data_IF_466842169814
#
_entry.id   IF_466842169814
#
_cell.length_a   1.000
_cell.length_b   1.000
_cell.length_c   1.000
_cell.angle_alpha   90.00
_cell.angle_beta   90.00
_cell.angle_gamma   90.00
#
_symmetry.space_group_name_H-M   'P 1'
#
loop_
_entity.id
_entity.type
_entity.pdbx_description
1 polymer ?
#
# COMPACT_ATOMS: atom_id res chain seq x y z
N UNK A 1 0.65 -11.32 -21.97
CA UNK A 1 -0.25 -10.85 -21.00
C UNK A 1 0.09 -11.81 -19.74
N UNK A 2 0.71 -11.52 -18.38
CA UNK A 2 0.92 -12.41 -16.85
C UNK A 2 -0.35 -12.53 -16.55
N UNK A 3 -0.90 -13.56 -15.98
CA UNK A 3 -2.22 -13.22 -15.17
C UNK A 3 -1.55 -13.60 -13.71
N UNK A 4 -2.06 -13.17 -12.84
CA UNK A 4 -1.78 -13.38 -11.37
C UNK A 4 -2.88 -13.24 -10.55
N UNK A 5 -3.10 -14.46 -9.78
CA UNK A 5 -3.92 -14.75 -9.10
C UNK A 5 -3.93 -13.94 -7.79
N UNK A 6 -5.35 -13.20 -7.54
CA UNK A 6 -4.89 -12.39 -6.21
C UNK A 6 -4.75 -13.14 -4.64
N UNK A 7 -4.19 -12.97 -3.94
CA UNK A 7 -4.08 -13.36 -2.39
C UNK A 7 -5.42 -13.26 -1.84
N UNK A 8 -5.30 -13.71 -1.04
CA UNK A 8 -6.82 -13.78 -0.11
C UNK A 8 -7.43 -12.41 0.70
N UNK A 9 -6.20 -11.59 0.59
CA UNK A 9 -6.24 -10.65 1.47
C UNK A 9 -6.87 -9.10 -0.27
N UNK A 10 -5.96 -9.62 -1.07
CA UNK A 10 -6.56 -8.85 -2.41
C UNK A 10 -7.70 -9.29 -2.49
N UNK A 11 -8.34 -10.33 -2.49
CA UNK A 11 -9.69 -10.99 -3.03
C UNK A 11 -11.04 -10.76 -1.95
N UNK A 12 -10.37 -10.43 -0.77
CA UNK A 12 -11.57 -9.82 0.22
C UNK A 12 -11.48 -8.12 -0.02
N UNK A 13 -10.32 -7.53 -0.17
CA UNK A 13 -9.88 -5.88 -0.46
C UNK A 13 -11.09 -5.70 -1.66
N UNK A 14 -10.85 -6.38 -2.67
CA UNK A 14 -11.61 -6.44 -3.64
C UNK A 14 -13.21 -6.50 -4.46
N UNK A 15 -13.56 -7.65 -3.01
CA UNK A 15 -14.90 -7.90 -2.92
C UNK A 15 -15.73 -7.11 -2.16
N UNK A 16 -15.08 -6.13 -1.27
CA UNK A 16 -15.55 -5.33 -0.81
C UNK A 16 -15.88 -3.80 -1.10
N UNK A 17 -14.66 -3.78 -1.67
CA UNK A 17 -14.82 -2.66 -2.45
C UNK A 17 -15.92 -2.56 -3.72
N UNK A 18 -16.46 -3.70 -4.49
CA UNK A 18 -17.11 -3.97 -5.43
C UNK A 18 -18.48 -3.88 -4.44
N UNK A 19 -19.03 -4.54 -3.30
CA UNK A 19 -20.00 -4.65 -2.40
C UNK A 19 -20.41 -3.62 -2.08
N UNK A 20 -19.44 -2.34 -1.38
CA UNK A 20 -19.60 -1.06 -1.43
C UNK A 20 -20.40 -0.44 -2.66
N UNK A 21 -19.98 -0.55 -3.70
CA UNK A 21 -20.36 0.36 -4.94
C UNK A 21 -21.67 -0.07 -5.54
N UNK A 22 -22.03 -1.73 -5.18
CA UNK A 22 -23.28 -2.26 -5.62
C UNK A 22 -24.33 -1.44 -4.35
N UNK A 23 -24.00 -1.35 -3.23
CA UNK A 23 -24.88 -1.04 -2.03
C UNK A 23 -25.37 0.46 -2.15
N UNK A 24 -24.23 1.10 -2.75
CA UNK A 24 -24.55 2.44 -3.24
C UNK A 24 -25.37 3.17 -4.23
N UNK A 25 -24.87 1.59 -5.24
CA UNK A 25 -26.20 2.20 -6.58
C UNK A 25 -27.40 1.93 -6.29
N UNK A 26 -27.29 0.86 -5.81
CA UNK A 26 -29.01 0.26 -5.17
C UNK A 26 -29.65 1.57 -4.18
N UNK A 27 -28.66 2.24 -3.37
CA UNK A 27 -29.79 3.58 -2.86
C UNK A 27 -29.76 4.52 -3.64
N UNK A 28 -29.09 5.00 -4.86
CA UNK A 28 -29.27 5.57 -5.35
C UNK A 28 -30.60 5.38 -6.37
N UNK A 29 -30.49 3.99 -6.53
CA UNK A 29 -32.13 3.72 -7.55
C UNK A 29 -33.55 4.26 -6.46
N UNK A 30 -33.44 4.35 -5.49
CA UNK A 30 -34.13 4.53 -4.32
C UNK A 30 -34.44 6.06 -3.87
N UNK A 31 -33.95 7.08 -4.88
CA UNK A 31 -34.23 8.12 -5.14
C UNK A 31 -33.67 9.03 -3.72
N UNK A 32 -32.43 8.97 -3.56
CA UNK A 32 -31.40 9.36 -3.31
C UNK A 32 -30.43 10.72 -4.09
N UNK A 33 -30.17 11.93 -3.93
CA UNK A 33 -29.30 12.08 -4.64
C UNK A 33 -28.18 12.01 -5.05
N UNK A 34 -28.24 11.70 -6.75
CA UNK A 34 -26.96 11.23 -7.83
C UNK A 34 -25.27 11.60 -7.08
N UNK A 35 -25.10 10.63 -7.05
CA UNK A 35 -23.51 10.69 -6.23
C UNK A 35 -22.90 11.13 -7.44
N UNK A 36 -22.16 11.98 -7.28
CA UNK A 36 -21.32 12.34 -8.41
C UNK A 36 -20.39 11.17 -9.05
N UNK A 37 -19.58 12.01 -10.20
CA UNK A 37 -18.54 10.94 -11.12
C UNK A 37 -17.55 10.70 -10.31
N UNK A 38 -16.84 11.61 -9.57
CA UNK A 38 -16.16 11.23 -8.07
C UNK A 38 -16.85 9.84 -7.49
N UNK A 39 -17.37 9.30 -7.11
CA UNK A 39 -17.55 8.09 -6.61
C UNK A 39 -17.08 7.16 -7.10
N UNK A 40 -17.85 7.19 -8.64
CA UNK A 40 -17.22 6.18 -9.59
C UNK A 40 -15.94 5.90 -9.36
N UNK A 41 -15.11 7.43 -9.47
CA UNK A 41 -13.78 6.97 -10.64
C UNK A 41 -12.98 6.41 -8.88
N UNK A 42 -13.70 7.07 -7.64
CA UNK A 42 -13.06 6.26 -6.41
C UNK A 42 -13.06 5.38 -6.12
N UNK A 43 -13.93 4.18 -6.38
CA UNK A 43 -13.90 3.03 -6.59
C UNK A 43 -13.40 2.04 -7.76
N UNK A 44 -13.49 2.56 -8.95
CA UNK A 44 -12.11 2.52 -9.74
C UNK A 44 -10.80 2.09 -9.24
N UNK A 45 -10.43 3.17 -8.82
CA UNK A 45 -9.40 3.68 -8.10
C UNK A 45 -9.09 2.31 -6.90
N UNK A 46 -9.70 2.19 -6.15
CA UNK A 46 -10.06 1.58 -4.91
C UNK A 46 -9.58 -0.52 -5.49
N UNK A 47 -10.27 -0.59 -6.33
CA UNK A 47 -10.03 -1.84 -7.58
C UNK A 47 -9.05 -1.88 -8.28
N UNK A 48 -8.34 -1.00 -8.34
CA UNK A 48 -6.95 -0.89 -9.18
C UNK A 48 -5.68 -0.89 -7.87
N UNK A 49 -6.20 -0.43 -6.73
CA UNK A 49 -5.16 -0.39 -5.62
C UNK A 49 -5.57 -1.91 -5.10
N UNK A 50 -6.35 -2.82 -5.03
CA UNK A 50 -6.77 -3.91 -4.19
C UNK A 50 -6.01 -5.30 -5.46
N UNK A 51 -6.48 -4.66 -6.72
CA UNK A 51 -4.98 -5.73 -7.75
C UNK A 51 -3.96 -5.72 -7.67
N UNK A 52 -3.58 -4.34 -6.88
CA UNK A 52 -1.54 -3.87 -7.16
C UNK A 52 -1.50 -4.79 -6.02
N UNK A 53 -1.59 -4.27 -4.49
CA UNK A 53 -1.22 -4.42 -3.35
C UNK A 53 -2.22 -4.34 -2.35
N UNK A 54 -2.18 -4.72 -0.80
CA UNK A 54 -2.94 -4.89 0.15
C UNK A 54 -2.47 -3.78 0.85
N UNK A 55 -1.53 -3.27 0.83
CA UNK A 55 -1.01 -2.10 1.98
C UNK A 55 -1.01 -0.94 1.04
N UNK A 56 -1.75 -0.85 -0.23
CA UNK A 56 -2.56 0.59 -0.85
C UNK A 56 -3.44 0.68 0.18
N UNK A 57 -3.85 0.10 1.30
CA UNK A 57 -4.84 0.10 1.69
C UNK A 57 -4.43 0.36 3.76
N UNK A 58 -5.54 0.49 4.42
CA UNK A 58 -5.16 0.96 5.89
C UNK A 58 -5.38 -0.37 6.65
N UNK A 59 -5.17 -1.56 7.01
CA UNK A 59 -5.94 -2.62 7.64
C UNK A 59 -4.79 -3.23 8.50
N UNK A 60 -4.14 -2.85 8.62
CA UNK A 60 -2.86 -3.58 10.13
C UNK A 60 -2.41 -2.12 10.96
N UNK A 61 -2.69 -1.22 10.87
CA UNK A 61 -2.52 -0.11 11.25
C UNK A 61 -4.14 0.19 11.74
N UNK A 62 -4.29 -0.21 12.80
CA UNK A 62 -6.00 -0.10 13.43
C UNK A 62 -5.39 1.07 14.68
N UNK A 63 -6.04 1.99 14.79
CA UNK A 63 -6.24 2.75 15.91
C UNK A 63 -5.31 2.58 16.62
N UNK A 64 -5.15 1.77 17.64
CA UNK A 64 -4.63 1.22 19.11
C UNK A 64 -3.14 1.31 18.43
N UNK A 65 -2.85 0.51 17.46
CA UNK A 65 -1.20 0.49 16.66
C UNK A 65 -0.55 2.16 16.04
N UNK A 66 -1.67 2.69 15.56
CA UNK A 66 -1.59 4.47 15.05
C UNK A 66 -1.36 5.01 16.61
N UNK A 67 -2.18 4.74 17.58
CA UNK A 67 -1.66 5.67 18.53
C UNK A 67 -0.66 5.50 19.03
N UNK A 68 -0.17 4.17 19.06
CA UNK A 68 1.21 3.88 19.44
C UNK A 68 2.23 4.25 19.28
N UNK A 69 2.33 4.04 17.07
CA UNK A 69 3.45 4.67 16.22
C UNK A 69 3.89 6.32 16.54
N UNK A 70 2.20 7.07 16.77
CA UNK A 70 2.69 8.49 16.80
C UNK A 70 3.40 9.09 18.36
N UNK A 71 3.01 7.85 19.75
CA UNK A 71 3.68 8.25 20.87
C UNK A 71 5.24 7.81 20.59
N UNK A 72 5.55 6.97 19.82
CA UNK A 72 6.85 6.61 19.53
C UNK A 72 7.64 7.44 19.04
N UNK A 73 6.49 7.91 17.52
CA UNK A 73 7.47 8.68 16.69
C UNK A 73 7.57 10.34 17.14
N UNK A 74 6.33 11.00 18.34
CA UNK A 74 7.11 11.83 19.12
C UNK A 74 8.40 11.68 20.18
N UNK A 75 9.31 10.59 20.63
CA UNK A 75 10.00 10.37 21.14
C UNK A 75 11.76 10.62 20.36
N UNK A 76 11.34 10.77 19.01
CA UNK A 76 12.68 11.04 18.53
C UNK A 76 12.72 12.68 18.60
N UNK A 77 14.11 13.30 19.05
CA UNK A 77 14.33 14.78 19.06
C UNK A 77 13.60 15.84 18.23
N UNK A 78 13.44 15.26 16.59
CA UNK A 78 13.17 16.45 16.09
C UNK A 78 11.92 16.34 15.40
N UNK A 79 11.27 15.38 16.44
CA UNK A 79 9.90 15.32 16.06
C UNK A 79 8.93 15.56 17.83
N UNK A 80 10.03 16.10 18.80
CA UNK A 80 9.30 16.21 20.40
C UNK A 80 8.47 17.38 20.60
N UNK A 81 8.73 18.54 19.70
CA UNK A 81 7.56 19.54 20.07
C UNK A 81 6.32 19.20 18.43
N UNK A 82 5.68 17.79 18.45
CA UNK A 82 5.07 18.12 17.31
C UNK A 82 3.69 17.42 18.37
N UNK A 83 2.44 17.90 17.42
CA UNK A 83 1.01 17.86 18.19
C UNK A 83 0.59 16.52 18.29
N UNK A 84 0.52 15.55 19.27
CA UNK A 84 0.13 14.03 19.00
C UNK A 84 -1.02 13.54 18.35
N UNK A 85 -2.08 14.85 19.14
CA UNK A 85 -3.27 14.98 17.80
C UNK A 85 -2.96 14.77 16.51
N UNK A 86 -2.56 15.99 16.25
CA UNK A 86 -2.13 16.40 14.84
C UNK A 86 -1.55 15.01 13.74
N UNK A 87 -0.73 14.46 14.55
CA UNK A 87 -0.28 13.52 13.98
C UNK A 87 -0.83 12.24 14.28
N UNK A 88 -1.96 11.73 14.55
CA UNK A 88 -3.00 11.13 14.62
C UNK A 88 -4.00 10.67 13.64
N UNK A 89 -4.11 12.13 13.43
CA UNK A 89 -4.93 12.80 12.32
C UNK A 89 -4.38 12.25 11.05
N UNK A 90 -3.14 12.76 10.68
CA UNK A 90 -2.36 12.51 9.76
C UNK A 90 -1.80 11.43 9.28
N UNK A 91 -1.50 10.32 10.23
CA UNK A 91 -1.39 8.36 10.32
C UNK A 91 -3.17 7.88 9.62
N UNK A 92 -3.92 8.79 10.48
CA UNK A 92 -5.30 7.95 9.85
C UNK A 92 -5.48 8.18 8.67
N UNK A 93 -4.74 8.69 7.72
CA UNK A 93 -5.12 8.87 6.18
C UNK A 93 -4.40 8.14 5.60
N UNK A 94 -3.14 7.78 6.11
CA UNK A 94 -1.61 6.90 5.22
C UNK A 94 -2.17 5.13 5.50
N UNK A 95 -1.88 5.16 4.44
CA UNK A 95 -2.01 3.76 3.92
C UNK A 95 -1.04 2.52 4.97
N UNK A 96 -1.41 1.33 4.90
CA UNK A 96 0.17 0.56 5.61
C UNK A 96 1.44 0.20 4.93
N UNK A 97 1.52 0.75 3.89
CA UNK A 97 2.86 1.15 3.00
C UNK A 97 3.68 2.24 3.89
N UNK A 98 2.95 3.71 3.90
CA UNK A 98 3.43 4.60 4.06
C UNK A 98 3.31 4.59 5.21
N UNK A 99 2.56 3.88 6.22
CA UNK A 99 3.24 3.95 8.11
C UNK A 99 4.19 3.37 7.95
N UNK A 100 4.37 1.88 7.33
CA UNK A 100 5.59 0.87 7.75
C UNK A 100 6.79 1.52 7.42
N UNK A 101 7.01 2.69 6.06
CA UNK A 101 7.54 3.10 5.57
C UNK A 101 8.31 4.06 6.65
N UNK A 102 7.48 5.05 7.01
CA UNK A 102 7.84 5.71 7.75
C UNK A 102 8.27 5.43 9.02
N UNK A 103 8.07 4.18 9.37
CA UNK A 103 8.42 3.29 10.96
C UNK A 103 9.95 3.26 10.85
N UNK A 104 10.30 2.89 9.95
CA UNK A 104 11.47 2.73 8.99
C UNK A 104 12.43 4.18 9.45
N UNK A 105 12.03 4.96 9.42
CA UNK A 105 13.17 5.68 9.46
C UNK A 105 13.78 6.63 10.38
N UNK A 106 13.31 6.04 11.60
CA UNK A 106 13.45 5.99 13.17
C UNK A 106 13.73 4.76 13.91
N UNK A 107 14.73 5.08 15.00
CA UNK A 107 15.08 3.67 15.54
C UNK A 107 13.91 3.78 16.48
N UNK A 108 13.30 4.91 17.12
CA UNK A 108 12.29 4.79 17.87
C UNK A 108 10.88 4.02 17.39
N UNK A 109 10.82 3.87 16.31
CA UNK A 109 9.50 3.45 15.55
C UNK A 109 9.68 2.15 14.87
N UNK A 110 10.90 1.38 14.57
CA UNK A 110 11.29 0.32 14.11
C UNK A 110 10.73 -0.96 14.60
N UNK A 111 9.86 -0.99 15.47
CA UNK A 111 9.30 -2.24 15.95
C UNK A 111 7.41 -1.98 15.30
N UNK A 112 7.27 -0.87 14.86
CA UNK A 112 6.43 -1.09 14.08
C UNK A 112 6.03 -1.08 12.93
N UNK A 113 7.72 -1.39 12.08
CA UNK A 113 7.52 -1.75 10.75
C UNK A 113 7.19 -3.20 10.52
N UNK A 114 6.29 -3.26 9.21
CA UNK A 114 5.87 -4.59 9.10
C UNK A 114 6.94 -5.71 8.44
N UNK A 115 6.23 -7.13 8.56
CA UNK A 115 7.37 -8.26 8.52
C UNK A 115 7.37 -8.19 7.23
N UNK A 116 8.23 -8.85 6.57
CA UNK A 116 8.21 -9.53 4.56
C UNK A 116 7.28 -10.21 4.02
N UNK A 117 6.69 -10.93 5.17
CA UNK A 117 5.77 -11.64 4.15
C UNK A 117 4.06 -10.31 4.02
N UNK A 118 4.10 -9.30 4.44
CA UNK A 118 3.15 -8.42 4.32
C UNK A 118 3.53 -7.54 3.20
N UNK A 119 5.01 -7.71 2.61
CA UNK A 119 5.40 -6.70 1.59
C UNK A 119 4.83 -7.70 0.45
N UNK A 120 5.27 -8.67 0.20
CA UNK A 120 5.25 -9.92 -0.46
C UNK A 120 3.85 -10.60 -0.76
N UNK A 121 2.98 -10.31 0.05
CA UNK A 121 1.55 -11.12 -0.12
C UNK A 121 0.39 -9.83 -1.31
N UNK A 122 1.39 -10.03 -2.27
CA UNK A 122 0.57 -9.34 -3.37
C UNK A 122 0.93 -10.44 -4.84
N UNK A 123 -0.37 -11.16 -5.25
CA UNK A 123 -0.15 -12.14 -6.28
C UNK A 123 1.01 -11.32 -7.57
N UNK A 124 0.71 -10.35 -8.00
CA UNK A 124 1.39 -9.35 -8.75
C UNK A 124 3.27 -9.32 -8.45
N UNK A 125 3.54 -9.46 -7.04
CA UNK A 125 4.70 -9.34 -6.34
C UNK A 125 5.38 -9.98 -6.81
N UNK A 126 4.36 -11.95 -6.39
CA UNK A 126 4.63 -13.09 -6.53
C UNK A 126 5.51 -13.85 -8.09
N UNK A 127 4.34 -13.30 -8.84
CA UNK A 127 4.40 -13.27 -10.23
C UNK A 127 5.61 -12.43 -10.82
N UNK A 128 6.03 -11.32 -10.15
CA UNK A 128 7.07 -10.62 -10.51
C UNK A 128 8.91 -11.04 -9.88
N UNK A 129 8.61 -11.99 -8.79
CA UNK A 129 9.34 -12.38 -7.99
C UNK A 129 9.83 -13.61 -9.38
N UNK A 130 8.92 -14.20 -9.62
CA UNK A 130 9.08 -15.45 -10.59
C UNK A 130 10.09 -15.20 -12.23
N UNK A 131 9.55 -13.94 -12.42
CA UNK A 131 10.29 -13.07 -13.79
C UNK A 131 11.26 -12.56 -13.64
N UNK A 132 11.55 -12.12 -12.25
CA UNK A 132 12.80 -11.86 -12.04
C UNK A 132 13.91 -12.86 -11.94
N UNK A 133 13.64 -13.94 -11.18
CA UNK A 133 14.33 -15.51 -11.14
C UNK A 133 14.90 -15.67 -12.37
N UNK A 134 13.83 -15.69 -13.30
CA UNK A 134 14.11 -16.43 -14.92
C UNK A 134 15.34 -15.56 -15.47
N UNK A 135 15.08 -13.59 -15.14
CA UNK A 135 15.78 -12.40 -16.11
C UNK A 135 17.49 -12.90 -15.70
N UNK A 136 17.32 -13.17 -14.27
CA UNK A 136 18.56 -13.51 -13.57
C UNK A 136 18.98 -14.42 -14.32
N UNK A 137 18.47 -15.62 -14.22
CA UNK A 137 19.42 -16.84 -14.61
C UNK A 137 19.79 -16.73 -16.45
N UNK A 138 19.33 -16.04 -16.96
CA UNK A 138 19.93 -15.48 -18.21
C UNK A 138 20.80 -14.31 -18.13
N UNK A 139 21.47 -13.98 -17.34
CA UNK A 139 22.28 -12.58 -17.22
C UNK A 139 21.27 -11.26 -17.41
N UNK A 140 20.18 -11.16 -17.63
CA UNK A 140 19.69 -10.50 -18.27
C UNK A 140 19.24 -8.99 -17.70
N UNK A 141 18.99 -7.69 -18.03
CA UNK A 141 18.01 -6.99 -16.99
C UNK A 141 16.36 -6.73 -17.32
N UNK A 142 15.71 -6.50 -16.25
CA UNK A 142 14.87 -5.91 -16.14
C UNK A 142 14.25 -4.53 -16.09
N UNK A 143 13.40 -4.18 -17.09
CA UNK A 143 12.99 -2.88 -16.95
C UNK A 143 11.14 -2.98 -16.05
N UNK A 144 10.65 -2.21 -14.47
CA UNK A 144 9.36 -2.25 -14.32
C UNK A 144 8.86 -0.99 -14.49
N UNK A 145 7.62 -0.60 -14.80
CA UNK A 145 7.06 0.52 -14.87
C UNK A 145 6.02 0.28 -14.29
N UNK A 146 5.45 1.19 -13.58
CA UNK A 146 4.29 1.26 -12.60
C UNK A 146 3.90 2.91 -12.43
N UNK A 147 2.29 2.90 -12.96
CA UNK A 147 1.55 4.30 -13.16
C UNK A 147 1.07 4.70 -11.51
N UNK A 148 1.35 4.08 -10.67
CA UNK A 148 1.40 4.37 -9.18
C UNK A 148 2.53 4.69 -8.70
N UNK A 149 3.39 5.70 -7.82
CA UNK A 149 4.41 5.88 -7.41
C UNK A 149 4.39 5.35 -6.14
N UNK A 150 3.27 4.68 -5.00
CA UNK A 150 3.22 3.79 -3.93
C UNK A 150 3.31 2.73 -4.24
N UNK A 151 3.17 1.83 -5.36
CA UNK A 151 3.39 1.02 -5.95
C UNK A 151 4.72 0.72 -5.90
N UNK A 152 5.76 1.46 -6.62
CA UNK A 152 7.33 1.48 -6.32
C UNK A 152 7.94 1.89 -5.46
N UNK A 153 7.21 2.72 -5.18
CA UNK A 153 8.20 2.47 -2.62
C UNK A 153 7.64 1.08 -2.57
N UNK A 154 6.57 0.11 -2.42
CA UNK A 154 5.87 -1.46 -2.36
C UNK A 154 7.25 -1.74 -3.02
N UNK A 155 7.63 -1.75 -4.29
CA UNK A 155 8.36 -2.73 -4.98
C UNK A 155 9.72 -2.32 -5.00
N UNK A 156 10.25 -0.80 -4.02
CA UNK A 156 11.32 -1.12 -3.70
C UNK A 156 11.58 -1.83 -2.45
N UNK A 157 10.74 -1.93 -1.58
CA UNK A 157 10.93 -2.76 -0.52
C UNK A 157 11.10 -4.23 -0.58
N UNK A 158 10.14 -4.91 -1.24
CA UNK A 158 10.41 -6.02 -2.09
C UNK A 158 11.50 -6.97 -2.91
N UNK A 159 12.11 -5.45 -3.42
CA UNK A 159 13.55 -5.56 -4.09
C UNK A 159 14.62 -6.21 -3.25
N UNK A 160 14.57 -4.81 -2.05
CA UNK A 160 15.36 -5.28 -1.35
C UNK A 160 14.95 -6.49 -0.41
N UNK A 161 14.26 -6.87 -0.25
CA UNK A 161 13.91 -8.56 0.41
C UNK A 161 14.55 -9.22 -0.51
N UNK A 162 14.11 -9.40 -1.56
CA UNK A 162 14.77 -10.61 -3.00
C UNK A 162 16.41 -10.28 -3.09
N UNK A 163 16.84 -9.32 -2.33
CA UNK A 163 18.32 -9.10 -2.26
C UNK A 163 18.34 -8.90 -4.24
N UNK A 164 17.19 -8.06 -4.94
CA UNK A 164 17.85 -7.43 -6.23
C UNK A 164 18.44 -6.20 -6.00
N UNK A 165 19.56 -5.69 -7.00
CA UNK A 165 19.82 -4.54 -7.04
C UNK A 165 18.76 -3.68 -7.96
N UNK A 166 18.85 -2.92 -7.91
CA UNK A 166 17.70 -1.99 -8.84
C UNK A 166 18.22 -0.11 -8.78
N UNK A 167 17.76 0.43 -9.74
CA UNK A 167 17.93 1.81 -9.63
C UNK A 167 16.55 2.64 -9.91
N UNK A 168 15.78 3.15 -9.10
CA UNK A 168 14.64 3.66 -9.05
C UNK A 168 14.61 5.31 -9.82
N UNK A 169 13.86 5.54 -10.80
CA UNK A 169 13.04 7.13 -11.62
C UNK A 169 12.21 6.90 -10.72
N UNK A 170 11.76 8.57 -10.67
CA UNK A 170 10.49 8.87 -10.01
C UNK A 170 10.80 9.88 -10.41
N UNK A 171 9.52 10.92 -11.05
CA UNK A 171 9.28 12.24 -10.80
C UNK A 171 9.79 13.32 -10.07
N UNK A 172 10.08 13.17 -8.90
CA UNK A 172 10.88 13.75 -8.03
C UNK A 172 12.76 13.66 -8.16
N UNK A 173 13.10 12.82 -8.90
CA UNK A 173 14.71 12.29 -9.12
C UNK A 173 15.42 13.53 -9.83
#
# INVERSE_FOLDING_TARGET
>A
VEYCDMTPAQSQLYSDAISRTRAALRSDAAGAPSRSDRDTSNVLMDLRKAANHPLLFRRLFDEKRINALARDYIRAPEHAEENLQHLREDFAINTDAELSLLARSSPYTAKHVLPAEEWMNSGKVQALKRLIDEVRARGERMLIFSQFTSVLDILCVCLDHMQVPYVGFTGQT
#
